data_IF_442272236614
#
_entry.id   IF_442272236614
#
_cell.length_a   1.000
_cell.length_b   1.000
_cell.length_c   1.000
_cell.angle_alpha   90.00
_cell.angle_beta   90.00
_cell.angle_gamma   90.00
#
_symmetry.space_group_name_H-M   'P 1'
#
loop_
_entity.id
_entity.type
_entity.pdbx_description
1 polymer ?
#
# COMPACT_ATOMS: atom_id res chain seq x y z
N UNK A 1 -36.71 -40.80 -68.24
CA UNK A 1 -35.32 -40.66 -67.12
C UNK A 1 -36.32 -40.27 -66.09
N UNK A 2 -36.71 -41.45 -64.80
CA UNK A 2 -36.16 -42.82 -64.71
C UNK A 2 -34.80 -43.34 -63.96
N UNK A 3 -34.81 -43.60 -63.32
CA UNK A 3 -33.38 -44.14 -62.34
C UNK A 3 -33.81 -42.89 -61.00
N UNK A 4 -33.65 -43.18 -59.76
CA UNK A 4 -33.86 -44.85 -58.57
C UNK A 4 -32.14 -44.47 -58.46
N UNK A 5 -31.58 -44.36 -57.06
CA UNK A 5 -31.73 -46.00 -56.08
C UNK A 5 -30.27 -46.59 -56.41
N UNK A 6 -29.26 -46.99 -55.58
CA UNK A 6 -29.37 -47.16 -54.09
C UNK A 6 -27.98 -47.96 -53.84
N UNK A 7 -26.67 -47.35 -53.13
CA UNK A 7 -25.88 -47.90 -52.54
C UNK A 7 -24.83 -47.23 -51.98
N UNK A 8 -24.72 -47.49 -50.22
CA UNK A 8 -25.11 -48.19 -49.34
C UNK A 8 -23.33 -48.61 -49.00
N UNK A 9 -23.47 -48.53 -47.92
CA UNK A 9 -22.34 -49.29 -46.79
C UNK A 9 -21.02 -49.85 -47.08
N UNK A 10 -20.19 -49.46 -46.63
CA UNK A 10 -18.87 -50.00 -46.34
C UNK A 10 -17.93 -49.87 -45.37
N UNK A 11 -18.50 -51.18 -43.98
CA UNK A 11 -17.61 -51.26 -43.15
C UNK A 11 -16.97 -49.84 -42.38
N UNK A 12 -17.67 -49.38 -40.53
CA UNK A 12 -17.24 -50.22 -39.67
C UNK A 12 -15.84 -50.50 -39.53
N UNK A 13 -15.61 -50.19 -38.08
CA UNK A 13 -13.68 -50.47 -37.57
C UNK A 13 -13.55 -49.23 -38.35
N UNK A 14 -12.21 -48.40 -37.91
CA UNK A 14 -12.34 -47.97 -35.97
C UNK A 14 -12.36 -47.22 -35.34
N UNK A 15 -13.03 -47.56 -34.31
CA UNK A 15 -13.11 -46.94 -33.17
C UNK A 15 -12.25 -47.55 -32.10
N UNK A 16 -11.93 -47.13 -30.65
CA UNK A 16 -10.90 -47.03 -29.74
C UNK A 16 -9.16 -47.05 -29.96
N UNK A 17 -8.37 -45.65 -29.59
CA UNK A 17 -7.37 -45.39 -29.28
C UNK A 17 -7.10 -44.52 -29.12
N UNK A 18 -7.38 -43.66 -28.05
CA UNK A 18 -7.45 -42.51 -27.77
C UNK A 18 -8.13 -41.46 -26.23
N UNK A 19 -7.85 -42.35 -25.05
CA UNK A 19 -8.17 -42.05 -23.87
C UNK A 19 -6.93 -41.84 -22.83
N UNK A 20 -7.06 -41.01 -21.50
CA UNK A 20 -6.12 -41.07 -20.99
C UNK A 20 -4.27 -40.34 -21.61
N UNK A 21 -4.82 -38.72 -21.95
CA UNK A 21 -3.34 -37.86 -22.29
C UNK A 21 -3.60 -36.88 -21.49
N UNK A 22 -4.53 -36.34 -20.75
CA UNK A 22 -4.40 -34.52 -20.46
C UNK A 22 -5.01 -34.64 -19.28
N UNK A 23 -4.11 -34.73 -18.26
CA UNK A 23 -4.19 -34.18 -16.61
C UNK A 23 -3.07 -33.76 -16.27
N UNK A 24 -1.67 -34.13 -16.72
CA UNK A 24 -0.19 -33.75 -16.25
C UNK A 24 -0.18 -32.41 -16.30
N UNK A 25 -0.08 -32.23 -17.49
CA UNK A 25 -0.31 -30.57 -18.33
C UNK A 25 -0.53 -29.58 -17.61
N UNK A 26 -1.57 -29.38 -16.77
CA UNK A 26 -2.16 -28.08 -15.99
C UNK A 26 -1.42 -28.27 -15.31
N UNK A 27 -0.84 -29.01 -14.42
CA UNK A 27 -0.07 -28.81 -13.09
C UNK A 27 1.47 -28.36 -12.84
N UNK A 28 1.93 -27.73 -14.32
CA UNK A 28 2.89 -27.08 -14.09
C UNK A 28 2.68 -25.58 -13.94
N UNK A 29 1.60 -25.02 -13.88
CA UNK A 29 1.30 -23.95 -13.91
C UNK A 29 1.76 -23.03 -12.56
N UNK A 30 1.25 -23.76 -11.24
CA UNK A 30 1.07 -23.68 -10.19
C UNK A 30 2.02 -23.49 -8.81
N UNK A 31 3.00 -23.99 -9.62
CA UNK A 31 4.53 -24.05 -8.69
C UNK A 31 4.49 -24.67 -7.12
N UNK A 32 3.70 -25.62 -7.02
CA UNK A 32 2.89 -25.90 -5.47
C UNK A 32 4.07 -26.93 -5.39
N UNK A 33 5.06 -26.68 -4.76
CA UNK A 33 6.52 -28.36 -4.80
C UNK A 33 6.06 -28.68 -3.42
N UNK A 34 5.06 -29.33 -2.88
CA UNK A 34 4.80 -30.01 -1.67
C UNK A 34 3.21 -30.92 -1.57
N UNK A 35 2.72 -31.98 -1.97
CA UNK A 35 1.25 -32.27 -1.81
C UNK A 35 1.47 -32.95 0.00
N UNK A 36 2.11 -32.96 1.01
CA UNK A 36 2.59 -33.40 2.24
C UNK A 36 2.10 -32.82 3.37
N UNK A 37 2.01 -31.21 2.92
CA UNK A 37 1.66 -30.64 4.05
C UNK A 37 0.32 -30.27 4.67
N UNK A 38 -0.56 -30.17 3.66
CA UNK A 38 -1.82 -30.29 3.92
C UNK A 38 -2.90 -31.10 4.63
N UNK A 39 -1.86 -31.70 5.78
CA UNK A 39 -2.16 -32.61 6.71
C UNK A 39 -2.33 -32.49 7.88
N UNK A 40 -1.42 -31.77 8.51
CA UNK A 40 -1.26 -30.83 9.77
C UNK A 40 -2.32 -30.30 9.98
N UNK A 41 -3.39 -29.20 9.60
CA UNK A 41 -3.56 -28.44 9.15
C UNK A 41 -5.04 -28.95 9.33
N UNK A 42 -5.54 -29.99 9.93
CA UNK A 42 -6.78 -30.74 10.05
C UNK A 42 -6.68 -31.53 11.12
N UNK A 43 -5.72 -31.27 12.17
CA UNK A 43 -5.27 -32.02 13.46
C UNK A 43 -5.73 -30.90 14.78
N UNK A 44 -5.49 -29.75 14.69
CA UNK A 44 -5.47 -28.92 15.42
C UNK A 44 -6.66 -27.68 15.73
N UNK A 45 -7.87 -28.44 16.30
CA UNK A 45 -8.93 -27.72 16.33
C UNK A 45 -9.76 -28.78 17.89
N UNK A 46 -9.31 -27.49 18.76
CA UNK A 46 -9.77 -27.55 20.19
C UNK A 46 -9.66 -26.32 20.81
N UNK A 47 -11.02 -25.38 21.57
CA UNK A 47 -10.87 -24.11 21.91
C UNK A 47 -10.79 -24.42 23.28
N UNK A 48 -9.97 -23.42 24.36
CA UNK A 48 -10.06 -22.86 25.76
C UNK A 48 -11.76 -22.20 26.35
N UNK A 49 -12.36 -21.89 27.00
CA UNK A 49 -13.38 -21.35 26.76
C UNK A 49 -13.17 -20.29 28.12
N UNK A 50 -13.78 -19.21 28.79
CA UNK A 50 -13.91 -18.36 29.86
C UNK A 50 -12.86 -18.67 30.75
N UNK A 51 -12.99 -17.74 31.49
CA UNK A 51 -13.32 -15.72 31.71
C UNK A 51 -12.65 -15.12 32.49
N UNK A 52 -12.63 -14.08 33.17
CA UNK A 52 -14.20 -12.77 33.49
C UNK A 52 -14.02 -11.80 33.40
N UNK A 53 -14.52 -11.08 33.73
CA UNK A 53 -14.53 -9.51 34.46
C UNK A 53 -15.27 -8.83 35.68
N UNK A 54 -15.19 -8.00 36.56
CA UNK A 54 -14.48 -6.70 35.95
C UNK A 54 -14.29 -5.72 36.93
N UNK A 55 -13.59 -4.59 37.17
CA UNK A 55 -13.39 -3.79 38.52
C UNK A 55 -13.26 -2.09 37.51
N UNK A 56 -14.61 -1.41 38.91
CA UNK A 56 -14.35 -0.25 38.63
C UNK A 56 -13.44 0.63 39.96
N UNK A 57 -12.97 1.63 39.46
CA UNK A 57 -12.85 3.07 40.73
C UNK A 57 -13.02 3.97 39.84
N UNK A 58 -13.69 5.25 40.63
CA UNK A 58 -13.21 6.55 40.65
C UNK A 58 -12.22 7.25 41.47
N UNK A 59 -11.58 8.39 41.62
CA UNK A 59 -12.34 9.51 40.36
C UNK A 59 -11.81 10.77 41.81
N UNK A 60 -11.32 11.26 41.32
CA UNK A 60 -11.10 12.72 41.69
C UNK A 60 -10.08 14.32 40.63
N UNK A 61 -9.90 15.31 40.17
CA UNK A 61 -11.07 16.48 40.61
C UNK A 61 -9.96 17.14 41.61
N UNK A 62 -10.01 18.36 41.28
CA UNK A 62 -9.22 20.21 41.45
C UNK A 62 -8.11 19.60 41.61
N UNK A 63 -7.53 20.77 41.03
CA UNK A 63 -7.18 22.38 40.17
C UNK A 63 -6.37 23.17 41.16
N UNK A 64 -5.73 24.03 41.33
CA UNK A 64 -4.61 24.74 40.80
C UNK A 64 -3.89 25.17 42.31
N UNK A 65 -2.45 25.64 41.70
CA UNK A 65 -1.91 27.03 42.49
C UNK A 65 -0.69 27.41 41.52
N UNK A 66 -0.71 28.82 41.68
CA UNK A 66 0.52 29.36 41.21
C UNK A 66 1.00 30.64 42.53
N UNK A 67 2.07 30.51 42.79
CA UNK A 67 2.92 31.96 43.04
C UNK A 67 3.88 32.46 42.32
N UNK A 68 3.69 33.61 41.71
CA UNK A 68 4.43 35.02 41.79
C UNK A 68 5.65 35.09 42.45
N UNK A 69 6.75 35.82 41.73
CA UNK A 69 7.98 36.18 42.24
C UNK A 69 8.44 36.77 43.52
N UNK A 70 9.73 36.52 44.03
CA UNK A 70 9.83 37.68 45.07
C UNK A 70 11.92 38.27 44.63
N UNK A 71 11.86 39.42 44.54
CA UNK A 71 13.10 39.89 44.16
C UNK A 71 14.18 39.96 45.90
N UNK A 72 15.35 39.91 45.49
CA UNK A 72 16.51 39.89 46.73
C UNK A 72 17.76 40.81 46.18
N UNK A 73 17.92 41.82 46.24
CA UNK A 73 18.73 42.69 46.27
C UNK A 73 19.81 42.11 47.27
N UNK A 74 21.63 42.12 47.14
CA UNK A 74 22.68 42.03 47.89
C UNK A 74 24.06 42.58 47.07
N UNK A 75 23.93 43.88 47.42
CA UNK A 75 25.38 44.29 46.87
C UNK A 75 26.66 43.92 47.98
N UNK A 76 27.73 43.53 47.68
CA UNK A 76 28.71 43.07 48.72
C UNK A 76 30.16 43.54 48.12
N UNK A 77 31.00 43.91 48.20
CA UNK A 77 31.76 44.91 47.39
C UNK A 77 33.64 43.93 47.74
N UNK A 78 34.53 44.50 46.32
CA UNK A 78 35.52 44.63 46.40
C UNK A 78 36.94 43.40 46.85
N UNK A 79 37.40 42.53 46.30
CA UNK A 79 38.45 42.76 46.52
C UNK A 79 39.34 41.83 45.01
N UNK A 80 41.01 42.75 44.37
CA UNK A 80 41.30 42.32 43.24
C UNK A 80 42.45 41.43 43.95
N UNK A 81 43.08 40.00 42.51
CA UNK A 81 44.28 39.85 42.85
C UNK A 81 44.20 39.44 41.38
N UNK A 82 45.73 39.48 41.02
CA UNK A 82 46.23 39.78 39.76
C UNK A 82 46.73 38.61 39.21
N UNK A 83 46.97 37.51 38.47
CA UNK A 83 47.80 36.53 37.68
C UNK A 83 47.13 36.20 36.58
N UNK A 84 48.25 36.95 35.35
CA UNK A 84 47.50 36.26 33.78
C UNK A 84 48.23 35.29 32.98
N UNK A 85 47.61 34.61 32.12
CA UNK A 85 48.32 33.66 31.44
C UNK A 85 48.34 32.86 31.09
N UNK A 86 46.72 32.87 30.26
CA UNK A 86 46.16 31.87 29.62
C UNK A 86 45.05 32.50 28.28
N UNK A 87 45.54 32.16 27.43
CA UNK A 87 44.12 32.70 26.38
C UNK A 87 43.61 31.58 26.10
N UNK A 88 43.11 30.91 26.90
CA UNK A 88 41.95 30.01 26.56
C UNK A 88 41.16 30.06 25.57
N UNK A 89 41.08 30.33 24.33
CA UNK A 89 40.02 30.57 23.11
C UNK A 89 38.88 29.67 23.75
N UNK A 90 37.54 30.28 23.75
CA UNK A 90 36.58 30.04 24.11
C UNK A 90 36.31 29.02 22.87
N UNK A 91 36.08 27.52 24.15
CA UNK A 91 36.04 26.08 23.41
C UNK A 91 34.61 26.40 22.52
N UNK A 92 34.67 26.31 21.24
CA UNK A 92 33.36 26.41 20.61
C UNK A 92 32.67 25.18 20.84
N UNK A 93 31.66 25.16 21.62
CA UNK A 93 30.51 24.70 22.19
C UNK A 93 29.53 24.28 20.80
N UNK A 94 30.04 23.17 20.55
CA UNK A 94 29.45 22.79 18.93
C UNK A 94 28.02 22.38 18.94
N UNK A 95 27.43 23.21 19.29
CA UNK A 95 25.73 22.84 19.69
C UNK A 95 25.65 22.22 18.37
N UNK A 96 25.33 20.70 18.77
CA UNK A 96 24.75 19.95 17.66
C UNK A 96 23.15 20.15 17.19
N UNK A 97 23.13 20.16 16.19
CA UNK A 97 21.34 20.83 15.90
C UNK A 97 20.68 20.03 16.23
N UNK A 98 19.76 20.46 17.16
CA UNK A 98 18.63 19.53 17.13
C UNK A 98 17.82 18.78 16.51
N UNK A 99 18.10 17.29 16.80
CA UNK A 99 17.68 15.98 16.10
C UNK A 99 16.01 16.32 15.56
N UNK A 100 15.99 16.50 14.28
CA UNK A 100 14.88 16.40 13.40
C UNK A 100 14.30 14.67 13.25
N UNK A 101 13.67 13.94 14.23
CA UNK A 101 13.35 12.32 13.31
C UNK A 101 12.38 12.25 12.46
N UNK A 102 11.50 13.32 11.99
CA UNK A 102 11.25 13.46 10.73
C UNK A 102 12.28 13.49 9.62
N UNK A 103 13.03 14.36 9.37
CA UNK A 103 14.19 14.17 9.24
C UNK A 103 15.21 12.82 8.74
N UNK A 104 14.98 12.18 10.10
CA UNK A 104 15.75 10.96 10.30
C UNK A 104 15.10 9.64 9.75
N UNK A 105 13.73 9.81 9.78
CA UNK A 105 12.76 8.90 9.48
C UNK A 105 12.82 8.64 7.52
N UNK A 106 12.74 10.00 7.15
CA UNK A 106 12.73 9.73 5.64
C UNK A 106 14.56 9.63 5.20
N UNK A 107 15.69 9.82 6.05
CA UNK A 107 16.58 9.44 5.50
C UNK A 107 17.45 8.00 5.73
N UNK A 108 16.48 7.70 6.47
CA UNK A 108 16.31 6.18 6.78
C UNK A 108 16.04 5.11 5.84
N UNK A 109 14.67 5.50 4.49
CA UNK A 109 14.54 4.84 3.64
C UNK A 109 15.22 4.56 2.37
N UNK A 110 15.48 3.56 1.90
CA UNK A 110 16.49 3.23 0.75
C UNK A 110 15.43 2.98 -0.44
N UNK A 111 15.99 2.76 -1.36
CA UNK A 111 15.48 2.42 -2.83
C UNK A 111 15.27 1.37 -2.64
N UNK A 112 14.00 0.64 -2.80
CA UNK A 112 13.70 -0.86 -3.34
C UNK A 112 12.75 -1.61 -1.74
N UNK A 113 12.39 -0.47 -1.05
CA UNK A 113 11.86 -0.46 0.46
C UNK A 113 10.58 -0.39 0.00
N UNK A 114 9.47 -1.57 0.49
CA UNK A 114 8.18 -1.36 0.88
C UNK A 114 7.33 -0.62 1.94
N UNK A 115 6.87 0.34 1.52
CA UNK A 115 5.92 1.25 3.01
C UNK A 115 4.85 1.15 2.63
N UNK A 116 3.70 0.55 3.97
CA UNK A 116 2.73 0.34 4.26
C UNK A 116 1.52 1.44 4.00
N UNK A 117 2.15 2.54 3.52
CA UNK A 117 1.75 4.14 3.16
C UNK A 117 0.51 4.61 1.81
N UNK A 118 -0.61 4.85 1.94
CA UNK A 118 -1.54 5.62 0.81
C UNK A 118 -2.19 6.67 0.80
N UNK A 119 -2.45 6.59 -0.43
CA UNK A 119 -3.15 7.88 -0.32
C UNK A 119 -4.84 7.87 0.40
N UNK A 120 -4.75 8.85 1.47
CA UNK A 120 -6.73 8.71 1.87
C UNK A 120 -7.40 9.32 1.58
N UNK A 121 -7.23 10.06 0.05
CA UNK A 121 -8.15 10.51 -0.68
C UNK A 121 -8.54 12.44 -0.13
N UNK A 122 -8.65 12.25 1.21
CA UNK A 122 -8.84 13.37 1.57
C UNK A 122 -8.75 14.97 1.06
N UNK A 123 -7.56 15.15 0.42
CA UNK A 123 -6.87 16.28 -0.42
C UNK A 123 -7.41 16.57 -1.57
N UNK A 124 -7.77 15.16 -2.33
CA UNK A 124 -8.12 15.24 -3.71
C UNK A 124 -7.43 15.04 -4.84
N UNK A 125 -7.23 15.93 -4.70
CA UNK A 125 -5.85 15.75 -6.34
C UNK A 125 -4.72 16.31 -5.59
N UNK A 126 -4.27 16.86 -4.21
CA UNK A 126 -3.23 16.26 -3.82
C UNK A 126 -3.22 15.34 -3.28
N UNK A 127 -2.12 14.40 -3.07
CA UNK A 127 -2.23 13.22 -1.78
C UNK A 127 -2.11 13.53 -0.55
N UNK A 128 -3.09 13.11 0.50
CA UNK A 128 -3.24 12.82 1.48
C UNK A 128 -2.52 11.48 1.97
N UNK A 129 -1.25 11.90 2.57
CA UNK A 129 -0.80 10.57 3.19
C UNK A 129 -1.37 10.07 4.26
N UNK A 130 -1.09 8.51 4.28
CA UNK A 130 -1.80 7.88 5.48
C UNK A 130 -1.13 7.60 7.16
N UNK A 131 -0.11 8.45 7.14
CA UNK A 131 1.15 8.58 8.16
C UNK A 131 1.56 9.89 8.04
N UNK A 132 2.19 10.69 8.67
CA UNK A 132 3.12 12.03 8.69
C UNK A 132 4.57 11.83 8.09
N UNK A 133 5.27 10.52 8.63
CA UNK A 133 6.09 9.89 8.40
C UNK A 133 6.31 8.64 7.92
N UNK A 134 7.41 8.07 7.14
CA UNK A 134 7.74 6.73 6.18
C UNK A 134 7.19 5.86 7.65
N UNK A 135 6.45 4.69 7.37
CA UNK A 135 6.63 3.50 8.23
C UNK A 135 7.65 2.74 8.12
N UNK A 136 8.14 1.84 8.79
CA UNK A 136 9.09 1.16 9.08
C UNK A 136 8.88 -0.23 7.52
N UNK A 137 9.79 -0.09 7.08
CA UNK A 137 9.88 -1.54 5.50
C UNK A 137 9.57 -2.55 6.22
N UNK A 138 8.23 -2.93 4.98
CA UNK A 138 7.98 -4.11 5.21
C UNK A 138 8.10 -5.02 3.74
N UNK A 139 7.93 -6.19 4.08
CA UNK A 139 8.22 -7.35 2.73
C UNK A 139 7.19 -6.38 1.39
N UNK A 140 8.13 -6.26 0.24
CA UNK A 140 7.04 -6.02 -0.41
C UNK A 140 5.95 -7.43 -1.51
N UNK A 141 5.96 -8.10 -0.57
CA UNK A 141 5.06 -9.57 -1.21
C UNK A 141 4.13 -9.32 0.29
N UNK A 142 4.16 -8.30 1.13
CA UNK A 142 3.03 -8.25 2.30
C UNK A 142 1.57 -7.77 1.42
N UNK A 143 0.63 -8.65 1.72
CA UNK A 143 -0.61 -8.88 1.01
C UNK A 143 -1.72 -7.65 1.23
N UNK A 144 -0.75 -6.48 2.19
CA UNK A 144 -2.03 -5.32 3.00
C UNK A 144 -2.38 -4.60 1.85
N UNK A 145 -3.17 -3.91 1.71
CA UNK A 145 -3.77 -2.96 1.07
C UNK A 145 -2.63 -1.48 1.03
N UNK A 146 -2.62 -0.66 0.07
CA UNK A 146 -1.89 0.61 -0.23
C UNK A 146 -0.16 0.19 0.63
N UNK A 147 0.26 -0.44 0.04
CA UNK A 147 1.79 -0.90 -0.73
C UNK A 147 2.36 0.05 -1.43
N UNK A 148 3.59 0.33 -1.41
CA UNK A 148 4.37 1.63 -2.23
C UNK A 148 5.76 0.94 -2.18
N UNK A 149 6.53 0.88 -3.07
CA UNK A 149 7.98 0.42 -3.16
C UNK A 149 8.56 1.82 -3.41
N UNK A 150 9.93 2.13 -3.15
CA UNK A 150 10.25 3.00 -3.48
C UNK A 150 11.78 2.88 -4.59
N UNK A 151 11.72 3.82 -5.15
CA UNK A 151 11.61 4.31 -6.54
C UNK A 151 13.53 4.81 -6.81
N UNK A 152 13.29 5.92 -5.95
CA UNK A 152 14.54 6.92 -6.16
C UNK A 152 14.35 7.81 -4.81
N UNK A 153 15.09 7.66 -4.06
CA UNK A 153 15.83 8.80 -2.44
C UNK A 153 16.05 9.68 -3.19
N UNK A 154 16.48 10.24 -4.51
CA UNK A 154 17.63 11.67 -4.90
C UNK A 154 16.06 12.70 -5.26
N UNK A 155 17.15 13.84 -5.39
CA UNK A 155 15.94 15.47 -6.00
C UNK A 155 15.73 15.09 -7.03
N UNK A 156 15.91 13.86 -8.19
CA UNK A 156 15.21 13.80 -9.30
C UNK A 156 13.62 13.88 -9.32
N UNK A 157 13.00 14.57 -10.47
CA UNK A 157 11.80 14.39 -10.84
C UNK A 157 11.11 13.29 -10.82
N UNK A 158 10.60 12.72 -9.77
CA UNK A 158 9.81 11.92 -9.73
C UNK A 158 8.80 11.22 -11.03
N UNK A 159 9.01 10.17 -11.52
CA UNK A 159 7.93 9.69 -12.54
C UNK A 159 6.63 9.94 -12.16
N UNK A 160 5.43 10.14 -12.86
CA UNK A 160 4.09 10.62 -12.86
C UNK A 160 3.65 9.40 -13.27
N UNK A 161 2.26 9.24 -12.87
CA UNK A 161 1.47 8.11 -13.68
C UNK A 161 0.55 7.42 -12.54
N UNK A 162 -0.44 6.41 -13.27
CA UNK A 162 -1.29 5.90 -12.22
C UNK A 162 -0.34 4.66 -11.54
N UNK A 163 -0.37 4.96 -10.64
CA UNK A 163 0.33 4.39 -9.32
C UNK A 163 1.63 4.71 -8.83
N UNK A 164 2.09 6.06 -9.16
CA UNK A 164 3.40 6.70 -9.21
C UNK A 164 3.32 8.14 -8.59
N UNK A 165 4.22 8.66 -7.45
CA UNK A 165 3.91 9.26 -6.82
C UNK A 165 5.38 9.60 -6.25
N UNK A 166 5.21 11.11 -5.07
CA UNK A 166 6.31 11.63 -4.71
C UNK A 166 5.93 11.73 -3.24
N UNK A 167 6.70 11.32 -2.13
CA UNK A 167 6.12 12.16 -0.62
C UNK A 167 7.57 13.06 -0.38
N UNK A 168 7.66 14.06 0.55
CA UNK A 168 9.00 14.56 0.78
C UNK A 168 8.82 15.73 1.80
N UNK A 169 9.84 15.63 2.45
CA UNK A 169 9.97 16.29 3.64
C UNK A 169 11.18 17.57 3.54
N UNK A 170 10.82 18.57 4.23
CA UNK A 170 12.44 19.63 4.46
C UNK A 170 12.24 19.90 5.42
N UNK A 171 13.45 20.11 6.37
CA UNK A 171 13.92 19.86 7.57
C UNK A 171 13.68 21.48 7.83
N UNK A 172 13.00 21.44 9.52
CA UNK A 172 13.29 23.21 9.85
C UNK A 172 14.18 23.24 10.55
N UNK A 173 14.79 22.54 10.47
CA UNK A 173 16.47 22.62 11.21
C UNK A 173 17.38 22.53 11.02
N UNK A 174 17.78 21.51 9.29
CA UNK A 174 19.14 21.61 8.51
C UNK A 174 18.81 22.64 7.20
N UNK A 175 16.90 22.34 6.84
CA UNK A 175 17.16 23.06 5.59
C UNK A 175 16.92 22.00 4.63
N UNK A 176 17.35 20.69 4.85
CA UNK A 176 17.75 19.53 3.71
C UNK A 176 16.04 18.89 3.57
N UNK A 177 16.30 18.95 2.18
CA UNK A 177 15.06 17.57 1.66
C UNK A 177 15.59 16.91 1.00
N UNK A 178 14.15 15.90 1.99
CA UNK A 178 14.59 14.14 1.52
C UNK A 178 13.22 14.07 0.83
N UNK A 179 13.34 13.31 -0.21
CA UNK A 179 12.26 13.18 -1.63
C UNK A 179 12.05 11.75 -1.89
N UNK A 180 11.33 11.04 -1.48
CA UNK A 180 10.65 10.06 -1.88
C UNK A 180 9.54 9.64 -3.31
N UNK A 181 10.34 9.23 -4.50
CA UNK A 181 9.85 9.00 -4.99
C UNK A 181 8.96 7.35 -4.74
N UNK A 182 8.03 7.26 -5.59
CA UNK A 182 7.06 5.63 -4.91
C UNK A 182 6.32 5.09 -6.21
N UNK A 183 6.57 4.11 -6.47
CA UNK A 183 5.67 3.08 -7.25
C UNK A 183 4.93 2.43 -6.58
N UNK A 184 3.86 2.22 -6.75
CA UNK A 184 2.61 1.13 -5.92
C UNK A 184 3.00 0.03 -6.87
N UNK A 185 2.48 -1.02 -5.53
CA UNK A 185 2.66 -2.58 -5.72
C UNK A 185 1.17 -2.70 -5.74
N UNK A 186 0.46 -3.28 -6.47
CA UNK A 186 -1.02 -4.12 -6.72
C UNK A 186 -0.83 -5.34 -6.55
N UNK A 187 -2.03 -5.37 -5.63
CA UNK A 187 -2.48 -7.00 -5.72
C UNK A 187 -4.06 -7.01 -5.97
N UNK A 188 -4.34 -8.01 -5.97
CA UNK A 188 -5.72 -8.70 -5.57
C UNK A 188 -6.77 -8.92 -4.73
N UNK A 189 -7.78 -7.95 -4.52
CA UNK A 189 -8.89 -8.56 -3.63
C UNK A 189 -9.01 -7.41 -2.67
N UNK A 190 -8.29 -6.09 -3.19
CA UNK A 190 -8.47 -5.10 -2.04
C UNK A 190 -9.54 -3.73 -2.91
N UNK A 191 -9.56 -2.70 -2.22
CA UNK A 191 -10.43 -1.57 -2.57
C UNK A 191 -9.68 -0.59 -2.71
N UNK A 192 -9.81 0.54 -3.55
CA UNK A 192 -9.74 1.94 -3.93
C UNK A 192 -10.48 2.68 -4.32
N UNK A 193 -10.41 4.28 -4.12
CA UNK A 193 -11.29 5.12 -4.40
C UNK A 193 -11.32 5.55 -5.91
N UNK A 194 -12.51 5.67 -6.60
CA UNK A 194 -12.86 6.27 -7.92
C UNK A 194 -13.48 7.22 -8.21
N UNK A 195 -13.76 8.09 -9.05
CA UNK A 195 -14.35 8.97 -9.83
C UNK A 195 -15.05 8.69 -11.03
N UNK A 196 -16.27 8.72 -11.14
CA UNK A 196 -17.38 8.46 -12.16
C UNK A 196 -17.98 9.53 -12.80
N UNK A 197 -17.42 10.02 -14.29
CA UNK A 197 -18.27 11.01 -14.75
C UNK A 197 -18.62 10.69 -16.39
N UNK A 198 -19.97 10.10 -16.24
CA UNK A 198 -21.01 9.56 -16.95
C UNK A 198 -20.32 8.31 -16.84
N UNK A 199 -19.75 7.59 -18.45
CA UNK A 199 -19.09 6.64 -18.54
C UNK A 199 -18.11 6.38 -17.96
N UNK A 200 -16.71 7.79 -18.12
CA UNK A 200 -15.71 7.78 -17.82
C UNK A 200 -15.67 7.35 -16.10
N UNK A 201 -14.21 6.36 -15.81
CA UNK A 201 -14.43 6.34 -14.20
C UNK A 201 -12.58 6.41 -14.22
N UNK A 202 -12.43 7.49 -13.49
CA UNK A 202 -10.86 7.90 -12.99
C UNK A 202 -10.68 6.85 -11.37
N UNK A 203 -9.15 6.05 -11.69
CA UNK A 203 -8.62 5.57 -10.44
C UNK A 203 -8.21 6.63 -9.83
N UNK A 204 -8.53 6.69 -8.32
CA UNK A 204 -7.38 6.92 -6.98
C UNK A 204 -6.11 6.11 -7.05
N UNK A 205 -5.42 6.42 -7.55
CA UNK A 205 -4.47 5.21 -7.61
C UNK A 205 -3.54 4.82 -6.85
N UNK A 206 -3.39 5.78 -5.98
CA UNK A 206 -3.00 5.73 -4.80
C UNK A 206 -2.81 5.50 -3.32
N UNK A 207 -4.20 5.46 -3.76
CA UNK A 207 -5.82 5.28 -2.52
C UNK A 207 -5.64 4.04 -1.93
N UNK A 208 -5.93 3.67 -0.89
CA UNK A 208 -6.75 2.36 -0.18
C UNK A 208 -7.66 2.85 0.68
N UNK A 209 -8.63 1.81 0.58
CA UNK A 209 -9.98 2.24 0.97
C UNK A 209 -10.41 0.38 1.72
N UNK A 210 -11.58 0.17 2.83
CA UNK A 210 -11.88 -1.04 3.21
C UNK A 210 -12.89 -1.14 1.79
N UNK A 211 -13.22 -1.85 1.01
CA UNK A 211 -14.32 -2.61 -0.19
C UNK A 211 -15.67 -1.95 0.34
N UNK A 212 -16.24 -1.95 2.34
CA UNK A 212 -16.98 -1.82 2.19
C UNK A 212 -17.49 -0.46 3.37
N UNK A 213 -16.59 0.61 3.25
CA UNK A 213 -16.71 1.69 3.76
C UNK A 213 -17.90 2.71 3.06
N UNK A 214 -18.74 3.34 4.18
CA UNK A 214 -19.56 4.01 4.04
C UNK A 214 -19.23 5.42 3.91
N UNK A 215 -18.22 5.77 4.31
CA UNK A 215 -17.92 7.50 3.56
C UNK A 215 -16.71 7.60 2.64
N UNK A 216 -16.87 8.16 1.61
CA UNK A 216 -16.06 8.46 0.27
C UNK A 216 -15.55 9.26 0.56
N UNK A 217 -14.40 10.27 0.75
CA UNK A 217 -14.15 11.67 0.44
C UNK A 217 -14.59 11.94 -0.80
N UNK A 218 -14.78 13.45 -0.69
CA UNK A 218 -15.40 13.93 -1.48
C UNK A 218 -15.12 14.63 -3.09
N UNK A 219 -13.91 14.23 -3.08
CA UNK A 219 -13.21 13.96 -4.30
C UNK A 219 -13.44 12.97 -5.28
N UNK A 220 -14.23 12.08 -4.41
CA UNK A 220 -14.32 10.37 -5.41
C UNK A 220 -15.92 9.94 -4.95
N UNK A 221 -16.44 9.31 -5.75
CA UNK A 221 -17.85 8.99 -5.35
C UNK A 221 -17.89 7.36 -6.18
N UNK A 222 -16.96 6.40 -5.61
CA UNK A 222 -17.09 4.91 -6.10
C UNK A 222 -16.02 4.59 -5.19
N UNK A 223 -15.94 3.16 -5.30
CA UNK A 223 -15.59 2.11 -4.21
C UNK A 223 -15.11 1.16 -5.50
N UNK A 224 -13.88 1.12 -5.88
CA UNK A 224 -13.29 0.31 -6.96
C UNK A 224 -12.79 -0.61 -6.54
N UNK A 225 -13.54 -1.91 -6.76
CA UNK A 225 -12.35 -3.43 -5.95
C UNK A 225 -11.23 -4.43 -7.66
N UNK A 226 -9.82 -4.10 -6.60
CA UNK A 226 -9.07 -4.90 -7.62
C UNK A 226 -9.32 -6.37 -7.87
N UNK A 227 -10.38 -6.97 -8.87
CA UNK A 227 -10.29 -8.42 -8.88
C UNK A 227 -8.92 -8.86 -9.50
N UNK A 228 -8.17 -8.62 -10.17
CA UNK A 228 -7.05 -9.28 -10.43
C UNK A 228 -5.66 -8.05 -11.13
N UNK A 229 -4.97 -8.79 -10.96
CA UNK A 229 -3.50 -8.30 -11.63
C UNK A 229 -2.79 -8.98 -12.25
N UNK A 230 -2.14 -8.54 -13.55
CA UNK A 230 -1.66 -9.18 -14.47
C UNK A 230 -1.00 -8.91 -15.14
N UNK A 231 0.44 -9.67 -15.62
CA UNK A 231 1.04 -8.83 -17.25
C UNK A 231 -0.18 -8.65 -18.47
N UNK A 232 0.62 -7.29 -18.83
CA UNK A 232 -0.66 -6.74 -20.15
C UNK A 232 -0.17 -7.50 -21.33
N UNK A 233 -1.15 -8.06 -22.24
CA UNK A 233 -0.70 -8.22 -23.41
C UNK A 233 -1.20 -7.17 -24.56
N UNK A 234 -0.20 -7.24 -25.68
CA UNK A 234 -1.01 -5.50 -26.41
C UNK A 234 -1.96 -5.15 -26.89
N UNK A 235 -2.83 -4.31 -26.44
CA UNK A 235 -3.71 -4.05 -26.35
C UNK A 235 -4.96 -4.25 -25.60
N UNK A 236 -4.31 -4.76 -24.13
CA UNK A 236 -5.01 -4.92 -23.05
C UNK A 236 -6.07 -3.74 -22.64
N UNK A 237 -7.42 -4.40 -22.26
CA UNK A 237 -8.40 -3.53 -21.80
C UNK A 237 -9.76 -4.53 -21.12
N UNK A 238 -10.76 -3.99 -21.00
CA UNK A 238 -11.81 -5.13 -20.05
C UNK A 238 -11.77 -6.78 -20.46
N UNK A 239 -12.29 -6.32 -21.58
CA UNK A 239 -12.50 -8.00 -22.19
C UNK A 239 -10.92 -8.87 -21.83
N UNK A 240 -10.39 -8.58 -21.14
CA UNK A 240 -8.90 -9.33 -21.03
C UNK A 240 -9.30 -10.03 -19.20
N UNK A 241 -10.20 -9.04 -18.52
CA UNK A 241 -11.01 -9.35 -17.78
C UNK A 241 -12.04 -10.44 -17.46
N UNK A 242 -12.74 -10.76 -18.26
CA UNK A 242 -13.85 -11.38 -18.19
C UNK A 242 -13.54 -13.00 -17.87
N UNK A 243 -13.91 -13.57 -16.90
CA UNK A 243 -13.75 -14.83 -16.74
C UNK A 243 -14.42 -15.93 -17.23
N UNK A 244 -14.56 -16.36 -18.62
CA UNK A 244 -15.17 -17.23 -19.06
C UNK A 244 -16.38 -17.03 -19.71
N UNK A 245 -16.79 -17.99 -20.39
CA UNK A 245 -18.24 -17.11 -21.43
C UNK A 245 -19.34 -16.84 -20.64
N UNK A 246 -19.88 -16.80 -19.31
CA UNK A 246 -20.78 -16.63 -19.28
C UNK A 246 -20.83 -15.41 -17.69
N UNK A 247 -19.58 -14.94 -17.89
CA UNK A 247 -19.42 -13.77 -17.02
C UNK A 247 -19.97 -12.42 -17.91
N UNK A 248 -20.98 -11.75 -17.16
CA UNK A 248 -21.78 -10.74 -17.20
C UNK A 248 -21.55 -9.30 -16.66
N UNK A 249 -20.03 -8.95 -15.88
CA UNK A 249 -19.65 -7.82 -14.77
C UNK A 249 -19.08 -7.09 -15.94
N UNK A 250 -19.70 -5.78 -16.19
CA UNK A 250 -19.13 -4.34 -16.46
C UNK A 250 -17.70 -4.46 -15.54
N UNK A 251 -16.42 -5.27 -16.38
CA UNK A 251 -15.23 -4.68 -15.87
C UNK A 251 -14.81 -3.46 -16.20
N UNK A 252 -14.17 -2.74 -15.48
CA UNK A 252 -13.00 -1.58 -15.65
C UNK A 252 -12.04 -2.24 -15.86
N UNK A 253 -10.69 -1.38 -16.29
CA UNK A 253 -9.18 -1.82 -16.68
C UNK A 253 -8.49 -0.89 -16.80
N UNK A 254 -7.44 -1.00 -16.15
CA UNK A 254 -6.26 0.60 -16.23
C UNK A 254 -4.91 -0.36 -16.48
N UNK A 255 -4.11 0.17 -17.19
CA UNK A 255 -2.33 -0.02 -17.44
C UNK A 255 -1.75 1.15 -16.77
N UNK A 256 -0.91 0.50 -15.56
CA UNK A 256 0.24 0.73 -14.61
C UNK A 256 1.69 -0.12 -15.36
N UNK A 257 2.43 0.55 -14.18
CA UNK A 257 3.89 0.12 -14.73
C UNK A 257 4.12 0.40 -15.66
N UNK A 258 4.28 1.95 -16.42
CA UNK A 258 4.17 1.80 -18.40
C UNK A 258 3.51 1.39 -18.80
N UNK A 259 2.46 0.40 -18.87
CA UNK A 259 1.97 -0.57 -19.47
C UNK A 259 2.27 -2.13 -19.22
N UNK A 260 3.23 -2.19 -18.76
CA UNK A 260 3.28 -3.36 -18.03
C UNK A 260 2.26 -4.63 -17.65
N UNK A 261 1.51 -3.29 -16.42
CA UNK A 261 0.34 -4.21 -15.83
C UNK A 261 -0.86 -4.11 -15.77
N UNK A 262 -1.77 -5.09 -16.17
CA UNK A 262 -3.32 -4.67 -16.41
C UNK A 262 -3.83 -4.77 -15.37
N UNK A 263 -4.66 -3.92 -14.21
CA UNK A 263 -5.56 -3.75 -13.74
C UNK A 263 -6.93 -4.15 -14.00
N UNK A 264 -7.44 -4.98 -13.62
CA UNK A 264 -8.41 -5.70 -13.97
C UNK A 264 -9.62 -5.63 -12.46
N UNK A 265 -10.45 -5.04 -12.74
CA UNK A 265 -11.55 -4.27 -11.58
C UNK A 265 -13.14 -4.30 -11.94
N UNK A 266 -13.96 -4.09 -10.79
CA UNK A 266 -15.26 -3.94 -10.82
C UNK A 266 -15.46 -2.35 -10.18
N UNK A 267 -16.74 -1.74 -10.23
CA UNK A 267 -17.09 -1.34 -9.30
C UNK A 267 -17.89 -1.86 -7.89
N UNK A 268 -17.26 -1.40 -6.81
CA UNK A 268 -17.81 -2.21 -5.72
C UNK A 268 -19.43 -1.70 -5.34
N UNK A 269 -20.50 -2.67 -5.55
CA UNK A 269 -21.80 -2.04 -5.41
C UNK A 269 -22.42 -2.05 -3.75
N UNK A 270 -21.90 -3.07 -3.20
CA UNK A 270 -22.16 -3.20 -1.72
C UNK A 270 -23.08 -4.69 -1.87
N UNK A 271 -23.23 -5.49 -0.44
CA UNK A 271 -23.84 -7.04 -0.58
C UNK A 271 -24.43 -6.66 0.86
#
# INVERSE_FOLDING_TARGET
MAGASEDDSTSRLWAWLGGIASVVAILGWFGVSNAQEMKELLAESSPPSSSSAPHESSGTTYTPDDPEASDADSSGPDSDDDFGGSSDEPDSETSSPIPDPTEDSFKAVSVGDCLAVYDTGLQGTSIDWSADVPPDPVSCDSKGAGLVQVTSTADSTCPSGAGKASWAYTSAVSGETTKLCVTRIYHRYYCVLGKQVGDDTRLGSMTAVDCTARQIPAAYNRIIHITGVYQAPPGAGPRNCVQGAYDQRKYLAWLVDDGKTLLCATIFQGS
#
